data_IF_389912698125
#
_entry.id   IF_389912698125
#
_cell.length_a   1.000
_cell.length_b   1.000
_cell.length_c   1.000
_cell.angle_alpha   90.00
_cell.angle_beta   90.00
_cell.angle_gamma   90.00
#
_symmetry.space_group_name_H-M   'P 1'
#
loop_
_entity.id
_entity.type
_entity.pdbx_description
1 polymer ?
#
# COMPACT_ATOMS: atom_id res chain seq x y z
N UNK A 1 11.11 -2.80 22.31
CA UNK A 1 11.92 -2.40 20.57
C UNK A 1 13.38 -2.38 21.20
N UNK A 2 14.16 -3.12 20.09
CA UNK A 2 15.66 -3.16 20.36
C UNK A 2 16.42 -1.87 19.78
N UNK A 3 17.09 -1.06 20.44
CA UNK A 3 18.10 0.09 20.12
C UNK A 3 18.93 0.13 19.24
N UNK A 4 19.10 -1.36 18.87
CA UNK A 4 20.28 -1.82 17.73
C UNK A 4 19.33 -1.98 16.60
N UNK A 5 18.03 -1.80 16.41
CA UNK A 5 17.48 -2.28 15.33
C UNK A 5 16.47 -1.13 14.43
N UNK A 6 16.32 -1.18 13.16
CA UNK A 6 15.75 -0.30 12.95
C UNK A 6 14.15 -1.15 12.08
N UNK A 7 13.00 -0.32 12.96
CA UNK A 7 11.85 -1.36 12.89
C UNK A 7 11.08 -0.40 11.03
N UNK A 8 11.04 -1.21 10.58
CA UNK A 8 9.56 -0.76 9.28
C UNK A 8 9.03 -1.23 9.19
N UNK A 9 7.88 -0.44 8.79
CA UNK A 9 6.53 -0.84 8.46
C UNK A 9 6.02 -1.34 7.45
N UNK A 10 5.55 -2.31 6.92
CA UNK A 10 4.90 -3.01 5.70
C UNK A 10 4.78 -1.42 4.94
N UNK A 11 5.23 -1.26 3.78
CA UNK A 11 4.47 0.12 2.35
C UNK A 11 3.26 -0.31 2.50
N UNK A 12 2.19 0.50 2.64
CA UNK A 12 0.81 0.70 2.66
C UNK A 12 0.41 2.23 2.18
N UNK A 13 -0.93 2.05 1.50
CA UNK A 13 -1.42 3.30 1.14
C UNK A 13 -2.93 3.22 1.16
N UNK A 14 -3.40 4.52 1.50
CA UNK A 14 -4.61 4.71 1.40
C UNK A 14 -5.20 4.68 0.33
N UNK A 15 -6.50 3.55 0.49
CA UNK A 15 -7.72 3.81 -0.66
C UNK A 15 -8.47 4.52 -0.62
N UNK A 16 -8.50 4.99 -2.76
CA UNK A 16 -9.52 6.10 -3.18
C UNK A 16 -10.94 5.40 -2.45
N UNK A 17 -11.66 6.57 -2.34
CA UNK A 17 -12.85 6.62 -1.43
C UNK A 17 -14.06 6.15 -2.20
N UNK A 18 -14.18 5.77 -3.70
CA UNK A 18 -14.75 5.42 -3.98
C UNK A 18 -14.96 3.60 -4.08
N UNK A 19 -13.63 2.65 -3.61
CA UNK A 19 -13.80 1.51 -2.63
C UNK A 19 -14.40 1.49 -1.92
N UNK A 20 -15.22 0.43 -1.97
CA UNK A 20 -16.64 0.52 -0.43
C UNK A 20 -15.87 -0.38 0.41
N UNK A 21 -16.68 -1.21 1.41
CA UNK A 21 -17.05 -1.95 2.14
C UNK A 21 -15.68 -2.56 2.28
N UNK A 22 -14.15 -2.01 2.19
CA UNK A 22 -13.40 -2.43 2.67
C UNK A 22 -12.79 -2.65 3.80
N UNK A 23 -13.13 -3.71 4.59
CA UNK A 23 -12.62 -3.71 5.74
C UNK A 23 -10.89 -3.63 5.97
N UNK A 24 -10.26 -4.10 7.88
CA UNK A 24 -8.54 -3.90 7.05
C UNK A 24 -8.52 -5.25 6.46
N UNK A 25 -7.73 -4.73 5.58
CA UNK A 25 -6.98 -5.40 4.59
C UNK A 25 -5.53 -5.41 5.27
N UNK A 26 -5.26 -6.46 6.25
CA UNK A 26 -4.22 -6.93 6.69
C UNK A 26 -5.08 -6.38 8.27
N UNK A 27 -5.01 -7.32 9.48
CA UNK A 27 -5.27 -7.64 10.70
C UNK A 27 -4.84 -5.86 11.74
N UNK A 28 -3.78 -5.73 10.96
CA UNK A 28 -3.29 -4.45 11.91
C UNK A 28 -2.87 -3.47 11.06
N UNK A 29 -3.62 -3.20 9.89
CA UNK A 29 -3.66 -1.98 9.31
C UNK A 29 -5.51 -1.06 9.64
N UNK A 30 -5.11 -0.09 9.61
CA UNK A 30 -6.16 0.43 9.74
C UNK A 30 -7.51 0.48 8.40
N UNK A 31 -8.81 0.69 9.00
CA UNK A 31 -9.89 0.66 7.92
C UNK A 31 -9.27 1.65 6.83
N UNK A 32 -9.63 1.02 5.26
CA UNK A 32 -9.26 1.67 4.20
C UNK A 32 -7.67 2.03 4.62
N UNK A 33 -7.00 1.41 4.03
CA UNK A 33 -5.39 1.31 4.51
C UNK A 33 -5.26 -0.23 3.68
N UNK A 34 -4.24 -0.50 2.43
CA UNK A 34 -4.16 -1.29 1.96
C UNK A 34 -2.70 -1.64 1.93
N UNK A 35 -2.15 -2.84 1.93
CA UNK A 35 -0.65 -2.76 1.68
C UNK A 35 0.16 -2.85 0.16
N UNK A 36 0.80 -2.07 -0.41
CA UNK A 36 1.55 -2.11 -1.66
C UNK A 36 0.93 -2.80 -2.11
N UNK A 37 1.69 -3.95 -1.98
CA UNK A 37 1.97 -5.29 -2.57
C UNK A 37 0.77 -5.95 -3.15
N UNK A 38 -0.12 -5.55 -2.57
CA UNK A 38 -2.10 -5.73 -3.12
C UNK A 38 -2.65 -4.88 -3.99
N UNK A 39 -1.68 -3.54 -3.56
CA UNK A 39 -2.42 -2.27 -4.48
C UNK A 39 -1.59 -2.42 -5.95
N UNK A 40 -0.27 -2.82 -6.10
CA UNK A 40 0.27 -3.35 -7.34
C UNK A 40 -0.50 -4.79 -7.85
N UNK A 41 -1.17 -5.44 -7.48
CA UNK A 41 -2.10 -6.34 -8.64
C UNK A 41 -2.97 -5.44 -8.81
N UNK A 42 -3.51 -5.10 -8.00
CA UNK A 42 -5.03 -4.25 -8.59
C UNK A 42 -4.29 -3.58 -9.73
N UNK A 43 -3.92 -2.17 -9.42
CA UNK A 43 -3.12 -1.64 -10.50
C UNK A 43 -3.06 -2.21 -11.97
N UNK A 44 -2.74 -3.63 -11.84
CA UNK A 44 -1.92 -4.60 -12.76
C UNK A 44 -2.91 -4.54 -13.71
N UNK A 45 -4.13 -5.02 -12.57
CA UNK A 45 -5.13 -5.15 -13.06
C UNK A 45 -6.09 -4.21 -13.89
N UNK A 46 -5.78 -3.19 -12.88
CA UNK A 46 -7.02 -1.84 -14.00
C UNK A 46 -6.42 -1.45 -15.07
N UNK A 47 -4.82 -1.00 -14.88
CA UNK A 47 -3.96 -0.90 -16.41
C UNK A 47 -3.90 -2.37 -17.56
N UNK A 48 -4.35 -3.07 -17.35
CA UNK A 48 -4.17 -4.15 -18.38
C UNK A 48 -3.03 -5.19 -18.35
N UNK A 49 -2.03 -4.70 -17.69
CA UNK A 49 -0.70 -5.45 -18.01
C UNK A 49 -0.76 -6.72 -17.92
N UNK A 50 -0.21 -7.18 -19.33
CA UNK A 50 -0.05 -8.74 -19.35
C UNK A 50 1.16 -9.23 -19.15
N UNK A 51 2.01 -8.99 -17.63
CA UNK A 51 3.19 -9.09 -17.41
C UNK A 51 3.07 -9.99 -16.27
N UNK A 52 3.97 -11.11 -15.73
CA UNK A 52 4.33 -11.75 -15.19
C UNK A 52 5.35 -10.76 -14.23
N UNK A 53 5.17 -10.87 -12.90
CA UNK A 53 6.43 -10.83 -12.06
C UNK A 53 6.23 -11.80 -10.64
N UNK A 54 7.33 -12.23 -10.63
CA UNK A 54 7.73 -13.08 -9.98
C UNK A 54 8.95 -13.34 -9.42
N UNK A 55 9.22 -13.62 -8.10
CA UNK A 55 10.32 -13.15 -7.18
C UNK A 55 10.91 -11.73 -7.63
N UNK A 56 12.18 -11.13 -7.92
CA UNK A 56 12.84 -10.04 -7.76
C UNK A 56 12.18 -9.65 -9.26
N UNK A 57 11.73 -9.84 -10.23
CA UNK A 57 11.62 -9.61 -11.58
C UNK A 57 10.42 -8.81 -11.02
N UNK A 58 10.46 -7.34 -11.50
CA UNK A 58 9.55 -6.14 -11.38
C UNK A 58 9.59 -5.47 -12.92
N UNK A 59 8.51 -5.18 -13.21
CA UNK A 59 8.27 -4.31 -14.72
C UNK A 59 8.84 -3.19 -14.94
N UNK A 60 7.57 -2.06 -14.26
CA UNK A 60 8.69 -0.95 -13.86
C UNK A 60 8.01 -0.24 -12.75
N UNK A 61 8.57 -0.03 -11.89
CA UNK A 61 8.65 0.50 -10.80
C UNK A 61 7.69 2.59 -10.92
N UNK A 62 8.08 2.85 -12.05
CA UNK A 62 8.01 4.20 -11.83
C UNK A 62 6.63 4.38 -12.56
N UNK A 63 6.02 3.34 -13.41
CA UNK A 63 5.24 3.19 -14.33
C UNK A 63 4.08 3.05 -13.21
N UNK A 64 4.27 1.54 -12.68
CA UNK A 64 3.39 1.03 -11.26
C UNK A 64 2.98 2.44 -10.19
N UNK A 65 4.28 3.15 -10.38
CA UNK A 65 3.97 4.68 -9.04
C UNK A 65 3.36 5.50 -9.46
N UNK A 66 3.36 5.69 -10.70
CA UNK A 66 2.23 6.59 -11.34
C UNK A 66 1.01 6.53 -11.72
N UNK A 67 0.39 4.97 -12.07
CA UNK A 67 -0.59 4.72 -12.11
C UNK A 67 -1.68 4.40 -10.86
N UNK A 68 -0.83 4.12 -9.84
CA UNK A 68 -1.14 3.68 -8.45
C UNK A 68 -2.00 5.48 -8.00
N UNK A 69 -0.68 6.35 -8.10
CA UNK A 69 -1.17 7.38 -7.95
C UNK A 69 -2.57 7.72 -8.89
N UNK A 70 -2.41 8.11 -10.12
CA UNK A 70 -3.51 8.11 -11.06
C UNK A 70 -4.83 7.61 -10.76
N UNK A 71 -4.94 6.12 -9.37
CA UNK A 71 -6.41 5.41 -9.30
C UNK A 71 -6.62 5.80 -8.20
N UNK A 72 -6.04 6.99 -7.46
CA UNK A 72 -6.03 7.79 -6.17
C UNK A 72 -5.52 7.25 -5.13
N UNK A 73 -4.67 6.03 -5.34
CA UNK A 73 -4.16 5.72 -4.01
C UNK A 73 -2.69 6.19 -3.50
N UNK A 74 -3.21 6.60 -2.16
CA UNK A 74 -1.90 7.31 -1.87
C UNK A 74 -1.21 7.05 -0.89
N UNK A 75 0.29 7.50 -0.78
CA UNK A 75 1.09 6.55 0.31
C UNK A 75 0.79 6.87 2.06
N UNK A 76 0.64 6.27 2.80
CA UNK A 76 0.60 6.45 4.10
C UNK A 76 1.78 7.36 4.08
N UNK A 77 1.86 8.50 4.46
CA UNK A 77 2.64 9.47 5.47
C UNK A 77 2.88 9.60 6.75
N UNK A 78 3.80 8.58 7.15
CA UNK A 78 4.25 8.55 9.03
C UNK A 78 4.45 10.12 9.59
N UNK A 79 3.59 10.59 9.69
CA UNK A 79 3.73 11.94 11.03
C UNK A 79 3.30 10.79 12.27
N UNK A 80 5.04 10.78 12.77
CA UNK A 80 4.89 9.80 14.09
C UNK A 80 3.66 9.91 15.18
N UNK A 81 3.05 11.19 14.89
CA UNK A 81 1.98 11.21 16.03
C UNK A 81 0.70 10.53 15.45
N UNK A 82 0.00 10.35 14.37
CA UNK A 82 -0.88 9.20 13.69
C UNK A 82 -1.42 7.74 13.91
N UNK A 83 -0.03 7.32 13.95
CA UNK A 83 0.21 5.32 14.11
C UNK A 83 -0.01 5.26 15.11
N UNK A 84 0.02 6.46 16.40
CA UNK A 84 0.08 5.74 17.67
C UNK A 84 -1.43 5.86 18.03
N UNK A 85 -2.11 6.88 17.74
CA UNK A 85 -3.90 7.14 17.61
C UNK A 85 -4.27 5.95 17.24
N UNK A 86 -3.87 5.27 16.30
CA UNK A 86 -4.76 3.89 15.36
C UNK A 86 -4.60 2.50 16.59
N UNK A 87 -4.06 2.93 18.02
CA UNK A 87 -3.53 1.72 18.78
C UNK A 87 -4.47 1.83 20.09
N UNK A 88 -5.48 2.80 19.98
CA UNK A 88 -6.41 2.67 20.71
C UNK A 88 -7.29 1.64 21.08
#
# INVERSE_FOLDING_TARGET
MRNDCSYHYTPALSIPISLENLHCCENWLPRKVMSAWRIAGIVHALEGWNVHECGSTMFDIEKVWQATLKHGFQPLINNDSQIMEYRA
#
